data_IF_630394973762
#
_entry.id   IF_630394973762
#
_cell.length_a   1.000
_cell.length_b   1.000
_cell.length_c   1.000
_cell.angle_alpha   90.00
_cell.angle_beta   90.00
_cell.angle_gamma   90.00
#
_symmetry.space_group_name_H-M   'P 1'
#
loop_
_entity.id
_entity.type
_entity.pdbx_description
1 polymer ?
#
# COMPACT_ATOMS: atom_id res chain seq x y z
N UNK A 1 -10.63 20.65 -16.64
CA UNK A 1 -9.24 19.54 -15.90
C UNK A 1 -9.56 18.14 -17.07
N UNK A 2 -9.00 17.43 -17.40
CA UNK A 2 -9.16 15.92 -17.79
C UNK A 2 -9.24 14.86 -16.41
N UNK A 3 -9.62 13.68 -17.24
CA UNK A 3 -9.82 12.59 -15.92
C UNK A 3 -8.54 12.29 -15.28
N UNK A 4 -7.74 12.11 -15.81
CA UNK A 4 -6.30 11.97 -15.06
C UNK A 4 -5.76 13.11 -14.50
N UNK A 5 -5.48 13.88 -14.41
CA UNK A 5 -5.45 15.33 -13.94
C UNK A 5 -6.06 15.74 -12.36
N UNK A 6 -7.75 15.19 -12.56
CA UNK A 6 -8.72 15.06 -11.66
C UNK A 6 -8.38 14.16 -10.44
N UNK A 7 -8.14 12.74 -11.36
CA UNK A 7 -7.44 11.99 -10.06
C UNK A 7 -6.83 11.78 -9.19
N UNK A 8 -5.41 12.54 -9.72
CA UNK A 8 -4.16 12.93 -9.37
C UNK A 8 -4.27 14.11 -8.31
N UNK A 9 -5.23 14.97 -9.17
CA UNK A 9 -5.44 15.93 -7.87
C UNK A 9 -6.20 15.66 -6.62
N UNK A 10 -7.69 14.78 -6.69
CA UNK A 10 -7.81 14.31 -5.27
C UNK A 10 -6.74 13.43 -4.56
N UNK A 11 -5.84 12.44 -4.92
CA UNK A 11 -4.58 11.88 -4.34
C UNK A 11 -3.63 12.53 -3.60
N UNK A 12 -2.95 13.66 -4.57
CA UNK A 12 -2.57 14.64 -3.83
C UNK A 12 -3.60 15.49 -2.71
N UNK A 13 -4.26 15.88 -2.60
CA UNK A 13 -5.02 16.63 -1.38
C UNK A 13 -5.34 15.64 -0.41
N UNK A 14 -6.00 14.52 -0.65
CA UNK A 14 -6.18 13.49 0.67
C UNK A 14 -4.82 12.89 1.17
N UNK A 15 -3.47 12.67 0.32
CA UNK A 15 -2.37 12.70 1.00
C UNK A 15 -1.67 13.71 1.59
N UNK A 16 -1.75 15.06 1.22
CA UNK A 16 -1.77 16.64 2.12
C UNK A 16 -2.54 16.53 3.61
N UNK A 17 -3.87 16.30 3.27
CA UNK A 17 -4.76 16.03 4.53
C UNK A 17 -4.69 14.78 5.45
N UNK A 18 -3.93 13.75 5.07
CA UNK A 18 -3.23 12.69 5.56
C UNK A 18 -2.24 13.08 6.47
N UNK A 19 -1.11 13.51 6.19
CA UNK A 19 -0.10 14.33 6.92
C UNK A 19 -0.26 15.48 7.34
N UNK A 20 -1.42 16.79 7.31
CA UNK A 20 -1.74 17.61 8.27
C UNK A 20 -2.01 16.83 9.48
N UNK A 21 -3.61 15.96 9.36
CA UNK A 21 -3.56 14.79 10.73
C UNK A 21 -2.66 14.36 11.22
N UNK A 22 -1.87 13.78 10.71
CA UNK A 22 -0.85 12.95 11.69
C UNK A 22 -0.22 13.94 12.21
N UNK A 23 0.63 14.84 11.74
CA UNK A 23 1.07 15.97 12.11
C UNK A 23 0.57 16.79 13.48
N UNK A 24 -1.13 16.96 12.88
CA UNK A 24 -1.70 17.50 14.26
C UNK A 24 -1.87 16.51 15.00
N UNK A 25 -2.11 15.37 15.56
CA UNK A 25 -1.85 14.37 16.06
C UNK A 25 -0.68 14.52 16.91
N UNK A 26 0.29 13.93 16.58
CA UNK A 26 1.96 14.17 16.85
C UNK A 26 1.93 15.14 18.07
N UNK A 27 1.46 16.49 17.71
CA UNK A 27 1.59 17.37 18.19
C UNK A 27 1.06 17.94 18.94
N UNK A 28 0.00 17.08 19.53
CA UNK A 28 -0.93 16.96 20.88
C UNK A 28 -0.74 16.43 21.77
N UNK A 29 0.32 15.21 21.99
CA UNK A 29 0.97 14.91 22.73
C UNK A 29 0.45 13.83 23.63
N UNK A 30 0.63 12.41 23.65
CA UNK A 30 -0.20 11.40 24.22
C UNK A 30 -0.46 11.51 25.70
N UNK A 31 -1.62 11.74 26.19
CA UNK A 31 -2.40 10.85 27.19
C UNK A 31 -2.36 12.36 28.44
N UNK A 32 -3.69 13.03 28.93
CA UNK A 32 -3.28 13.58 30.05
C UNK A 32 -3.52 12.31 31.31
N UNK A 33 -3.01 12.63 32.15
CA UNK A 33 -2.15 11.67 33.53
C UNK A 33 -3.31 10.72 33.97
N UNK A 34 -4.97 11.33 33.91
CA UNK A 34 -6.28 11.14 34.06
C UNK A 34 -7.00 10.04 33.21
N UNK A 35 -6.24 10.14 31.74
CA UNK A 35 -7.11 8.86 31.35
C UNK A 35 -8.44 9.13 30.77
N UNK A 36 -8.96 10.24 30.32
CA UNK A 36 -9.40 10.72 29.45
C UNK A 36 -8.96 11.48 28.14
N UNK A 37 -9.43 11.56 27.28
CA UNK A 37 -8.77 12.11 25.86
C UNK A 37 -9.66 13.70 26.20
N UNK A 38 -8.47 14.57 25.53
CA UNK A 38 -9.73 15.66 25.63
C UNK A 38 -10.27 15.63 24.26
N UNK A 39 -11.59 16.58 24.48
CA UNK A 39 -12.19 16.52 22.91
C UNK A 39 -11.42 16.67 21.70
N UNK A 40 -10.36 17.23 22.02
CA UNK A 40 -9.58 17.56 20.54
C UNK A 40 -8.96 16.22 20.10
N UNK A 41 -8.41 15.62 20.61
CA UNK A 41 -7.98 14.40 20.64
C UNK A 41 -9.21 13.31 20.19
N UNK A 42 -10.45 13.44 21.06
CA UNK A 42 -12.14 12.95 20.47
C UNK A 42 -11.86 13.44 18.73
N UNK A 43 -12.04 13.87 18.29
CA UNK A 43 -11.94 14.57 17.09
C UNK A 43 -11.02 14.22 16.58
N UNK A 44 -9.51 14.14 16.91
CA UNK A 44 -8.22 13.91 15.67
C UNK A 44 -8.22 12.42 15.13
N UNK A 45 -8.14 11.51 16.32
CA UNK A 45 -8.29 9.76 16.19
C UNK A 45 -9.44 9.29 14.86
N UNK A 46 -10.86 9.69 14.61
CA UNK A 46 -11.57 9.45 13.71
C UNK A 46 -11.59 10.01 12.09
N UNK A 47 -10.75 11.31 12.66
CA UNK A 47 -10.23 11.88 11.28
C UNK A 47 -8.92 10.73 10.86
N UNK A 48 -8.08 10.56 11.67
CA UNK A 48 -6.43 9.80 11.03
C UNK A 48 -7.26 8.76 9.99
N UNK A 49 -8.12 7.72 11.18
CA UNK A 49 -8.56 6.62 10.39
C UNK A 49 -8.97 6.92 9.27
N UNK A 50 -10.06 8.41 9.02
CA UNK A 50 -10.75 8.58 7.70
C UNK A 50 -9.74 8.91 6.71
N UNK A 51 -8.86 9.58 7.67
CA UNK A 51 -7.84 10.19 6.29
C UNK A 51 -6.82 8.47 5.27
N UNK A 52 -7.13 7.96 6.13
CA UNK A 52 -6.46 6.25 5.06
C UNK A 52 -7.80 6.03 4.35
N UNK A 53 -8.98 5.95 5.00
CA UNK A 53 -9.70 4.95 4.25
C UNK A 53 -10.41 5.62 3.12
N UNK A 54 -10.67 7.14 2.80
CA UNK A 54 -10.95 8.03 1.89
C UNK A 54 -9.84 7.66 0.58
N UNK A 55 -8.65 7.92 0.61
CA UNK A 55 -7.15 7.22 -0.51
C UNK A 55 -7.79 5.66 -0.94
N UNK A 56 -7.83 4.46 0.05
CA UNK A 56 -8.76 3.74 -0.32
C UNK A 56 -9.77 3.38 -1.26
N UNK A 57 -10.96 3.83 -1.13
CA UNK A 57 -12.05 4.15 -2.16
C UNK A 57 -11.70 4.62 -3.22
N UNK A 58 -10.84 6.01 -2.94
CA UNK A 58 -10.47 6.95 -4.39
C UNK A 58 -9.24 6.09 -5.54
N UNK A 59 -8.83 5.02 -4.71
CA UNK A 59 -7.46 4.37 -5.55
C UNK A 59 -8.19 3.04 -6.13
N UNK A 60 -9.44 2.16 -5.76
CA UNK A 60 -10.17 1.47 -6.06
C UNK A 60 -10.61 2.16 -8.39
N UNK A 61 -10.87 3.39 -8.10
CA UNK A 61 -10.80 3.79 -9.85
C UNK A 61 -9.72 3.43 -10.52
N UNK A 62 -9.67 2.74 -11.51
CA UNK A 62 -8.74 2.50 -12.26
C UNK A 62 -7.75 3.97 -13.02
N UNK A 63 -6.58 4.19 -12.70
CA UNK A 63 -5.84 5.45 -13.58
C UNK A 63 -6.00 5.10 -14.88
N UNK A 64 -5.75 3.97 -15.72
CA UNK A 64 -5.61 3.46 -17.18
C UNK A 64 -7.06 3.34 -17.98
N UNK A 65 -8.63 3.32 -16.65
CA UNK A 65 -9.72 3.35 -17.24
C UNK A 65 -10.20 4.15 -16.36
N UNK A 66 -10.21 5.76 -16.26
CA UNK A 66 -10.82 6.54 -15.66
C UNK A 66 -12.11 6.96 -16.78
N UNK A 67 -13.26 7.28 -16.26
CA UNK A 67 -14.17 7.86 -16.61
C UNK A 67 -14.57 9.12 -16.88
N UNK A 68 -15.13 10.02 -18.09
CA UNK A 68 -14.94 11.13 -18.63
C UNK A 68 -15.14 11.92 -17.09
N UNK A 69 -14.18 13.39 -17.37
CA UNK A 69 -14.45 14.02 -15.88
C UNK A 69 -15.85 14.39 -15.17
N UNK A 70 -16.67 14.53 -15.59
CA UNK A 70 -18.08 14.77 -14.83
C UNK A 70 -18.27 13.79 -14.35
N UNK A 71 -18.16 12.07 -14.90
CA UNK A 71 -18.76 11.10 -14.69
C UNK A 71 -17.71 10.69 -13.13
N UNK A 72 -16.57 11.09 -13.13
CA UNK A 72 -15.36 11.05 -12.39
C UNK A 72 -15.24 11.72 -11.21
N UNK A 73 -15.83 13.06 -11.38
CA UNK A 73 -16.40 13.77 -9.77
C UNK A 73 -17.39 13.20 -9.26
N UNK A 74 -18.49 12.78 -10.08
CA UNK A 74 -19.10 12.21 -8.95
C UNK A 74 -18.75 10.82 -8.78
N UNK A 75 -17.92 9.94 -9.05
CA UNK A 75 -17.10 8.64 -8.49
C UNK A 75 -15.98 9.05 -7.50
N UNK A 76 -15.77 10.05 -7.65
CA UNK A 76 -14.42 10.10 -6.27
C UNK A 76 -15.28 10.72 -5.19
N UNK A 77 -16.62 12.09 -4.87
CA UNK A 77 -17.48 11.92 -4.72
C UNK A 77 -18.27 10.88 -3.64
N UNK A 78 -18.16 9.84 -4.38
CA UNK A 78 -19.28 8.50 -4.10
C UNK A 78 -18.26 7.73 -3.56
N UNK A 79 -16.60 8.17 -3.85
CA UNK A 79 -15.31 7.08 -2.63
C UNK A 79 -15.52 7.88 -1.73
N UNK A 80 -15.03 9.01 -1.02
CA UNK A 80 -15.35 9.68 0.11
C UNK A 80 -16.09 9.00 1.19
N UNK A 81 -17.95 8.75 0.29
CA UNK A 81 -19.02 8.43 1.16
C UNK A 81 -19.19 7.20 1.10
N UNK A 82 -18.29 6.38 0.67
CA UNK A 82 -18.38 5.29 0.67
C UNK A 82 -17.03 5.02 2.06
N UNK A 83 -16.04 5.73 1.95
CA UNK A 83 -15.73 5.02 3.27
C UNK A 83 -16.16 5.11 4.65
N UNK A 84 -15.69 4.42 5.96
CA UNK A 84 -16.04 3.96 6.62
C UNK A 84 -16.45 5.07 7.87
N UNK A 85 -17.45 5.04 8.33
CA UNK A 85 -17.62 6.42 9.60
C UNK A 85 -16.96 5.40 10.59
N UNK A 86 -15.99 6.18 11.44
CA UNK A 86 -15.16 5.34 12.96
C UNK A 86 -15.46 6.27 13.77
N UNK A 87 -15.87 7.54 13.55
CA UNK A 87 -16.77 8.23 14.88
C UNK A 87 -17.84 8.08 15.88
N UNK A 88 -17.31 7.34 16.97
CA UNK A 88 -18.45 6.56 17.93
C UNK A 88 -19.51 7.77 18.34
N UNK A 89 -18.84 9.38 18.55
CA UNK A 89 -19.69 9.86 19.34
C UNK A 89 -20.07 11.26 18.26
N UNK A 90 -20.90 12.46 18.75
CA UNK A 90 -21.66 13.09 17.51
C UNK A 90 -20.70 13.90 17.43
N UNK A 91 -19.85 14.40 18.19
CA UNK A 91 -18.34 15.15 17.40
C UNK A 91 -17.77 14.38 16.72
N UNK A 92 -17.26 13.42 16.61
CA UNK A 92 -16.62 12.85 15.75
C UNK A 92 -17.26 13.10 14.90
N UNK A 93 -18.14 12.29 14.24
CA UNK A 93 -18.86 11.64 13.28
C UNK A 93 -19.43 13.40 12.57
N UNK A 94 -19.36 14.24 13.21
CA UNK A 94 -20.07 15.50 12.63
C UNK A 94 -18.58 15.94 11.75
N UNK A 95 -17.05 15.81 12.55
CA UNK A 95 -15.81 16.07 12.08
C UNK A 95 -15.80 15.24 10.70
N UNK A 96 -15.83 14.12 10.58
CA UNK A 96 -15.71 12.76 9.58
C UNK A 96 -16.93 13.63 8.12
N UNK A 97 -18.47 13.62 8.71
CA UNK A 97 -18.85 14.37 7.42
C UNK A 97 -18.10 15.70 7.37
N UNK A 98 -17.90 16.47 7.64
CA UNK A 98 -17.47 17.70 7.38
C UNK A 98 -16.00 17.46 6.79
N UNK A 99 -14.79 16.78 7.17
CA UNK A 99 -13.90 15.99 6.08
C UNK A 99 -14.68 15.86 4.60
N UNK A 100 -15.52 14.97 4.49
CA UNK A 100 -16.04 14.61 3.09
C UNK A 100 -16.87 15.32 2.35
N UNK A 101 -17.54 16.70 3.21
CA UNK A 101 -17.94 17.46 2.14
C UNK A 101 -16.88 18.77 1.93
N UNK A 102 -15.93 19.14 2.62
CA UNK A 102 -14.52 19.71 2.23
C UNK A 102 -13.57 18.82 0.95
N UNK A 103 -13.89 17.51 1.02
CA UNK A 103 -13.21 16.87 -0.07
C UNK A 103 -14.36 17.03 -1.24
N UNK A 104 -15.71 16.88 -1.44
CA UNK A 104 -16.72 17.14 -2.27
C UNK A 104 -16.40 18.15 -3.05
N UNK A 105 -16.31 19.69 -2.31
CA UNK A 105 -16.13 20.83 -2.51
C UNK A 105 -15.39 21.18 -3.50
N UNK A 106 -13.96 20.04 -3.36
CA UNK A 106 -12.33 20.28 -3.57
C UNK A 106 -12.53 19.37 -5.09
N UNK A 107 -13.27 18.20 -5.16
CA UNK A 107 -13.44 17.84 -6.40
C UNK A 107 -13.99 18.67 -7.42
N UNK A 108 -14.90 19.16 -6.58
CA UNK A 108 -16.14 20.59 -7.74
C UNK A 108 -15.29 21.28 -7.58
N UNK A 109 -14.23 21.87 -7.37
CA UNK A 109 -13.37 23.10 -8.01
C UNK A 109 -12.27 22.68 -8.96
N UNK A 110 -12.01 21.59 -8.88
CA UNK A 110 -10.68 20.85 -9.36
C UNK A 110 -11.39 20.69 -10.85
N UNK A 111 -12.68 20.09 -10.93
CA UNK A 111 -13.83 19.31 -12.26
C UNK A 111 -14.06 21.12 -12.93
N UNK A 112 -13.87 21.97 -12.88
CA UNK A 112 -14.25 23.27 -13.02
C UNK A 112 -12.65 23.87 -13.49
N UNK A 113 -11.37 23.36 -13.16
CA UNK A 113 -10.18 24.33 -13.18
C UNK A 113 -9.20 23.34 -14.58
N UNK A 114 -8.87 24.10 -14.97
CA UNK A 114 -7.95 23.84 -16.79
C UNK A 114 -6.48 23.69 -16.61
N UNK A 115 -6.00 23.66 -15.08
CA UNK A 115 -4.81 23.46 -14.59
C UNK A 115 -4.04 22.29 -14.52
N UNK A 116 -3.24 22.20 -15.61
CA UNK A 116 -2.83 20.76 -15.37
C UNK A 116 -2.09 20.27 -13.99
N UNK A 117 -2.72 18.79 -13.68
CA UNK A 117 -1.29 18.31 -12.72
C UNK A 117 -0.43 17.72 -12.96
N UNK A 118 0.65 17.45 -12.26
CA UNK A 118 1.68 16.36 -12.61
C UNK A 118 1.06 14.95 -12.34
N UNK A 119 1.96 13.73 -12.82
CA UNK A 119 0.52 12.74 -12.96
C UNK A 119 1.79 11.94 -10.84
N UNK A 120 0.95 11.37 -10.86
CA UNK A 120 1.68 10.74 -9.61
C UNK A 120 1.88 9.37 -10.15
N UNK A 121 2.07 8.10 -9.55
CA UNK A 121 3.56 6.82 -9.79
C UNK A 121 1.51 6.59 -9.72
N UNK A 122 1.46 5.16 -10.43
CA UNK A 122 0.25 4.10 -10.25
C UNK A 122 0.11 3.46 -9.23
N UNK A 123 -1.30 3.32 -8.88
CA UNK A 123 -1.43 2.97 -7.42
C UNK A 123 -3.02 2.61 -8.08
N UNK A 124 -3.28 1.09 -7.95
CA UNK A 124 -4.65 0.88 -7.54
C UNK A 124 -5.56 -0.44 -6.61
N UNK A 125 -6.21 -0.04 -5.72
CA UNK A 125 -7.10 -0.80 -5.12
C UNK A 125 -7.42 -2.32 -6.26
N UNK A 126 -7.12 -3.48 -5.26
CA UNK A 126 -8.03 -4.59 -5.90
C UNK A 126 -9.35 -4.77 -5.45
N UNK A 127 -10.13 -5.00 -6.16
CA UNK A 127 -11.21 -5.61 -5.76
C UNK A 127 -11.11 -7.23 -5.02
N UNK A 128 -11.94 -7.45 -4.13
CA UNK A 128 -12.23 -8.68 -3.47
C UNK A 128 -12.05 -9.76 -4.16
N UNK A 129 -12.54 -9.84 -5.69
CA UNK A 129 -12.65 -11.09 -6.29
C UNK A 129 -11.15 -11.33 -7.10
N UNK A 130 -10.56 -9.89 -7.54
CA UNK A 130 -9.65 -10.22 -8.06
C UNK A 130 -8.13 -10.15 -7.22
N UNK A 131 -8.52 -9.81 -5.72
CA UNK A 131 -7.35 -10.11 -4.63
C UNK A 131 -7.52 -11.49 -4.54
N UNK A 132 -8.91 -12.25 -4.39
CA UNK A 132 -8.99 -13.69 -4.17
C UNK A 132 -7.97 -14.72 -5.24
N UNK A 133 -8.62 -14.26 -6.44
CA UNK A 133 -8.07 -14.93 -7.71
C UNK A 133 -6.01 -14.33 -7.89
N UNK A 134 -5.77 -13.31 -7.24
CA UNK A 134 -4.58 -13.80 -7.06
C UNK A 134 -3.77 -14.08 -6.16
N UNK A 135 -4.60 -14.16 -4.60
CA UNK A 135 -4.32 -15.38 -3.77
C UNK A 135 -4.23 -16.86 -3.96
N UNK A 136 -5.46 -17.26 -4.80
CA UNK A 136 -5.11 -18.40 -5.57
C UNK A 136 -4.39 -19.11 -6.47
N UNK A 137 -3.87 -18.19 -7.38
CA UNK A 137 -2.57 -17.99 -7.82
C UNK A 137 -1.29 -18.42 -7.49
N UNK A 138 -1.41 -17.52 -6.41
CA UNK A 138 -0.03 -17.56 -5.43
C UNK A 138 0.11 -18.35 -4.45
N UNK A 139 -1.04 -19.48 -4.12
CA UNK A 139 -1.28 -20.36 -3.26
C UNK A 139 -0.80 -21.89 -4.46
N UNK A 140 -1.24 -21.52 -5.45
CA UNK A 140 -1.00 -23.12 -6.55
C UNK A 140 0.60 -22.45 -7.05
N UNK A 141 1.04 -21.17 -7.01
CA UNK A 141 2.28 -21.62 -7.86
C UNK A 141 3.44 -21.76 -7.06
N UNK A 142 3.06 -20.90 -5.26
CA UNK A 142 4.22 -20.85 -4.51
C UNK A 142 3.83 -21.22 -3.21
N UNK A 143 2.80 -21.81 -3.05
CA UNK A 143 2.84 -22.69 -2.07
C UNK A 143 2.24 -21.54 -0.74
N UNK A 144 1.91 -20.56 -1.11
CA UNK A 144 1.37 -19.60 0.16
C UNK A 144 0.27 -20.02 0.98
N UNK A 145 0.73 -20.04 2.32
CA UNK A 145 -0.76 -20.77 3.39
C UNK A 145 -1.36 -19.05 3.92
N UNK A 146 -2.70 -19.54 4.12
CA UNK A 146 -3.35 -18.02 4.96
C UNK A 146 -2.41 -16.37 4.59
N UNK A 147 -1.96 -16.33 3.68
CA UNK A 147 -1.48 -15.48 2.71
C UNK A 147 0.44 -15.31 3.44
N UNK A 148 1.06 -16.03 4.55
CA UNK A 148 1.85 -16.19 4.91
C UNK A 148 2.70 -17.02 3.76
N UNK A 149 4.10 -16.71 3.69
CA UNK A 149 5.11 -17.65 3.08
C UNK A 149 6.33 -17.72 3.80
N UNK A 150 7.34 -18.28 3.22
CA UNK A 150 8.72 -18.92 3.91
C UNK A 150 9.14 -17.47 4.24
N UNK A 151 9.94 -17.57 5.33
CA UNK A 151 10.25 -18.55 6.57
C UNK A 151 9.23 -19.72 7.22
N UNK A 152 7.83 -18.69 7.14
CA UNK A 152 7.23 -18.86 8.25
C UNK A 152 6.45 -20.43 8.29
N UNK A 153 6.25 -20.88 6.69
CA UNK A 153 5.72 -22.23 6.59
C UNK A 153 6.92 -22.89 6.50
N UNK A 154 6.04 -24.49 6.78
CA UNK A 154 7.68 -25.16 6.69
C UNK A 154 7.67 -25.99 5.14
N UNK A 155 8.64 -26.12 4.38
CA UNK A 155 8.77 -26.70 3.23
C UNK A 155 8.77 -25.35 2.26
N UNK A 156 9.97 -24.89 2.23
CA UNK A 156 10.66 -24.15 1.31
C UNK A 156 10.35 -24.23 -0.38
N UNK A 157 9.77 -23.75 -1.13
CA UNK A 157 9.72 -24.18 -2.79
C UNK A 157 11.60 -23.98 -2.82
N UNK A 158 11.88 -24.99 -3.98
CA UNK A 158 13.27 -25.02 -4.62
C UNK A 158 13.34 -23.48 -4.72
N UNK A 159 14.86 -22.70 -4.42
CA UNK A 159 14.94 -21.84 -5.34
C UNK A 159 14.64 -20.68 -4.73
N UNK A 160 14.35 -20.45 -3.05
CA UNK A 160 14.36 -19.39 -2.09
C UNK A 160 15.33 -18.72 -1.72
N UNK A 161 15.64 -17.32 -2.18
CA UNK A 161 16.55 -16.49 -1.09
C UNK A 161 15.95 -15.87 0.17
N UNK A 162 16.35 -16.14 1.53
CA UNK A 162 15.89 -15.29 2.62
C UNK A 162 17.21 -14.70 3.35
N UNK A 163 16.76 -13.40 3.52
CA UNK A 163 17.87 -12.96 4.04
C UNK A 163 17.38 -11.89 5.12
N UNK A 164 18.13 -11.62 5.52
CA UNK A 164 18.07 -10.23 6.87
C UNK A 164 17.21 -9.17 6.46
N UNK A 165 16.34 -8.50 7.17
CA UNK A 165 16.10 -7.33 6.88
C UNK A 165 16.89 -5.91 6.54
N UNK A 166 17.85 -6.21 7.12
CA UNK A 166 18.75 -5.16 7.21
C UNK A 166 19.94 -5.16 5.45
N UNK A 167 19.66 -6.25 5.24
CA UNK A 167 19.94 -6.30 3.88
C UNK A 167 19.82 -4.69 3.40
N UNK A 168 18.63 -4.63 3.27
CA UNK A 168 17.27 -4.02 2.56
C UNK A 168 17.60 -2.55 2.81
N UNK A 169 17.87 -2.24 4.07
CA UNK A 169 17.94 -0.91 5.01
C UNK A 169 19.30 -0.04 5.46
N UNK A 170 20.41 -1.22 5.94
CA UNK A 170 21.94 -1.01 6.11
C UNK A 170 22.61 -1.47 5.06
N UNK A 171 22.18 -1.89 3.78
CA UNK A 171 22.92 -2.63 2.55
C UNK A 171 22.47 -2.22 1.26
N UNK A 172 22.83 -2.75 -0.07
CA UNK A 172 22.48 -2.47 -1.44
C UNK A 172 20.94 -2.64 -1.41
N UNK A 173 20.76 -3.47 -0.48
CA UNK A 173 19.55 -4.44 -1.11
C UNK A 173 18.22 -4.01 -1.76
N UNK A 174 17.34 -3.07 -1.11
CA UNK A 174 16.74 -2.14 -2.15
C UNK A 174 16.98 -1.82 -3.57
N UNK A 175 18.05 -1.21 -3.59
CA UNK A 175 18.33 -1.06 -5.24
C UNK A 175 18.74 -1.98 -6.21
N UNK A 176 19.15 -3.03 -5.58
CA UNK A 176 19.53 -4.31 -6.06
C UNK A 176 18.19 -5.09 -6.50
N UNK A 177 17.37 -5.36 -5.24
CA UNK A 177 15.88 -5.63 -5.84
C UNK A 177 15.30 -4.90 -6.84
N UNK A 178 15.24 -3.44 -6.78
CA UNK A 178 14.38 -2.80 -7.54
C UNK A 178 15.19 -2.74 -9.25
N UNK A 179 16.72 -3.20 -9.23
CA UNK A 179 17.12 -2.90 -10.68
C UNK A 179 17.31 -4.58 -11.10
N UNK A 180 16.79 -5.94 -10.19
CA UNK A 180 16.77 -6.52 -10.84
C UNK A 180 15.23 -7.31 -11.59
N UNK A 181 14.61 -6.44 -10.66
CA UNK A 181 13.17 -6.11 -10.87
C UNK A 181 12.15 -5.57 -12.10
N UNK A 182 13.58 -4.23 -12.43
CA UNK A 182 13.46 -3.53 -13.86
C UNK A 182 14.04 -4.45 -15.05
N UNK A 183 15.55 -5.12 -14.84
CA UNK A 183 16.06 -5.86 -15.65
C UNK A 183 15.19 -7.28 -16.16
N UNK A 184 14.05 -7.82 -14.69
CA UNK A 184 13.00 -8.92 -15.64
C UNK A 184 11.70 -8.26 -16.60
N UNK A 185 11.35 -6.59 -16.28
CA UNK A 185 10.56 -6.14 -17.21
C UNK A 185 9.55 -5.72 -16.20
N UNK A 186 9.25 -5.74 -14.95
CA UNK A 186 8.32 -5.65 -14.15
C UNK A 186 8.25 -4.08 -14.48
N UNK A 187 7.30 -3.22 -14.17
CA UNK A 187 7.03 -2.12 -14.72
C UNK A 187 6.18 -1.75 -13.26
N UNK A 188 5.27 -2.19 -13.30
CA UNK A 188 3.96 -2.27 -11.80
C UNK A 188 4.24 -3.67 -11.39
N UNK A 189 3.98 -4.00 -10.25
CA UNK A 189 3.68 -5.31 -8.93
C UNK A 189 2.35 -5.28 -8.64
N UNK A 190 2.29 -6.86 -8.29
CA UNK A 190 0.82 -6.59 -7.59
C UNK A 190 1.64 -7.17 -5.86
N UNK A 191 0.55 -5.87 -5.36
CA UNK A 191 0.96 -6.40 -3.64
C UNK A 191 -0.16 -6.67 -2.98
N UNK A 192 -0.08 -7.86 -2.03
CA UNK A 192 -1.36 -8.49 -1.20
C UNK A 192 -0.73 -8.32 0.36
N UNK A 193 -1.31 -8.16 1.02
CA UNK A 193 -1.08 -7.52 2.57
C UNK A 193 -1.84 -8.57 3.31
N UNK A 194 -0.79 -8.98 4.72
CA UNK A 194 -1.43 -10.37 5.44
C UNK A 194 -2.91 -9.99 6.70
N UNK A 195 -2.29 -8.89 6.72
CA UNK A 195 -3.26 -7.64 8.10
C UNK A 195 -4.71 -7.59 7.22
N UNK A 196 -5.07 -7.72 6.39
CA UNK A 196 -6.44 -7.68 5.72
C UNK A 196 -6.92 -8.60 4.73
N UNK A 197 -7.53 -9.66 5.03
CA UNK A 197 -7.73 -10.38 3.84
C UNK A 197 -7.87 -9.79 2.69
N UNK A 198 -8.20 -8.79 2.55
CA UNK A 198 -9.16 -8.14 1.01
C UNK A 198 -8.25 -6.94 0.90
N UNK A 199 -7.27 -6.60 1.21
CA UNK A 199 -5.75 -5.17 1.10
C UNK A 199 -5.11 -6.09 0.21
N UNK A 200 -5.59 -5.61 -1.30
CA UNK A 200 -4.40 -5.87 -2.12
C UNK A 200 -4.09 -4.35 -3.24
N UNK A 201 -3.19 -4.38 -3.76
CA UNK A 201 -2.82 -3.12 -4.53
C UNK A 201 -2.03 -3.61 -6.23
N UNK A 202 -2.11 -3.04 -7.46
CA UNK A 202 -1.54 -2.99 -8.14
C UNK A 202 -0.25 -1.16 -8.00
N UNK A 203 0.70 -1.26 -8.11
CA UNK A 203 1.40 -0.48 -7.58
C UNK A 203 2.63 -0.36 -8.90
N UNK A 204 3.16 1.12 -9.08
CA UNK A 204 4.11 1.12 -9.78
C UNK A 204 5.46 0.78 -9.30
N UNK A 205 6.76 0.38 -9.68
CA UNK A 205 7.60 -0.60 -8.93
C UNK A 205 8.42 0.26 -8.75
N UNK A 206 8.24 2.13 -8.42
CA UNK A 206 9.21 3.22 -7.67
C UNK A 206 8.13 3.35 -6.78
N UNK A 207 6.79 2.70 -6.39
CA UNK A 207 6.29 2.37 -5.18
C UNK A 207 6.80 1.22 -4.34
N UNK A 208 7.23 0.33 -4.95
CA UNK A 208 7.71 -0.84 -4.08
C UNK A 208 8.91 -1.09 -3.35
N UNK A 209 8.53 -1.71 -2.07
CA UNK A 209 9.29 -1.27 -0.52
C UNK A 209 9.66 -2.86 0.01
N UNK A 210 10.92 -3.66 -0.53
CA UNK A 210 10.61 -4.92 -0.35
C UNK A 210 10.86 -5.32 1.22
N UNK A 211 10.83 -4.74 1.94
CA UNK A 211 10.67 -5.07 3.88
C UNK A 211 9.50 -4.77 4.49
N UNK A 212 9.40 -5.06 5.77
CA UNK A 212 8.21 -5.13 6.29
C UNK A 212 7.84 -3.93 6.90
N UNK A 213 6.81 -3.08 6.78
CA UNK A 213 6.47 -1.86 7.23
C UNK A 213 5.57 -1.66 8.13
N UNK A 214 5.30 -2.60 8.70
CA UNK A 214 4.59 -2.94 10.39
C UNK A 214 3.35 -3.75 9.72
N UNK A 215 3.18 -4.47 8.56
CA UNK A 215 2.29 -5.45 8.23
C UNK A 215 3.37 -6.25 7.04
N UNK A 216 2.88 -7.56 7.05
CA UNK A 216 3.39 -8.69 6.38
C UNK A 216 3.17 -8.25 4.94
N UNK A 217 3.69 -8.63 3.55
CA UNK A 217 3.51 -8.28 2.30
C UNK A 217 3.70 -9.21 1.61
N UNK A 218 2.99 -9.77 0.62
CA UNK A 218 3.53 -10.99 -0.55
C UNK A 218 3.56 -10.08 -1.60
N UNK A 219 4.51 -9.81 -2.54
CA UNK A 219 5.07 -8.98 -4.12
C UNK A 219 5.00 -9.80 -5.13
N UNK A 220 4.14 -10.08 -6.45
CA UNK A 220 4.30 -10.75 -7.62
C UNK A 220 4.06 -9.58 -8.96
N UNK A 221 4.26 -10.39 -9.77
CA UNK A 221 3.63 -9.58 -11.25
C UNK A 221 2.73 -11.01 -11.68
N UNK A 222 2.19 -10.31 -12.88
CA UNK A 222 1.31 -11.07 -14.28
C UNK A 222 2.00 -12.87 -14.52
N UNK A 223 3.45 -12.70 -14.55
CA UNK A 223 4.03 -13.63 -14.88
C UNK A 223 3.78 -15.11 -13.28
N UNK A 224 3.84 -14.17 -12.30
CA UNK A 224 3.82 -15.32 -11.23
C UNK A 224 5.54 -16.09 -11.46
N UNK A 225 6.49 -15.13 -11.89
CA UNK A 225 7.64 -16.06 -12.58
C UNK A 225 8.39 -15.59 -10.89
N UNK A 226 8.18 -14.87 -10.03
CA UNK A 226 8.64 -14.67 -8.86
C UNK A 226 7.82 -13.84 -7.82
N UNK A 227 8.40 -14.04 -6.46
CA UNK A 227 7.34 -13.99 -5.68
C UNK A 227 8.51 -13.16 -4.39
N UNK A 228 7.97 -11.90 -3.74
CA UNK A 228 9.20 -11.00 -2.49
C UNK A 228 7.77 -11.67 -1.76
N UNK A 229 8.45 -11.81 -0.32
CA UNK A 229 7.91 -11.99 0.57
C UNK A 229 8.67 -11.06 1.65
N UNK A 230 7.91 -10.22 2.33
CA UNK A 230 8.51 -9.28 3.86
C UNK A 230 7.87 -9.12 4.91
N UNK A 231 8.04 -10.18 5.99
CA UNK A 231 8.03 -10.54 7.55
C UNK A 231 8.45 -10.09 8.91
N UNK A 232 7.02 -9.79 9.54
CA UNK A 232 7.42 -9.40 11.04
C UNK A 232 8.94 -9.81 11.52
N UNK A 233 9.29 -11.37 11.22
CA UNK A 233 10.19 -11.76 11.58
C UNK A 233 11.81 -11.55 10.95
N UNK A 234 11.64 -10.07 10.70
CA UNK A 234 12.83 -9.19 10.17
C UNK A 234 13.51 -9.97 9.14
N UNK A 235 12.98 -10.71 8.17
CA UNK A 235 13.19 -11.49 6.89
C UNK A 235 12.22 -11.02 5.77
N UNK A 236 13.47 -10.99 4.69
CA UNK A 236 12.86 -11.03 3.42
C UNK A 236 13.00 -12.19 2.70
N UNK A 237 12.29 -12.77 1.94
CA UNK A 237 12.57 -13.84 0.81
C UNK A 237 11.86 -13.37 -0.19
N UNK A 238 12.72 -13.79 -1.50
CA UNK A 238 12.68 -14.18 -2.85
C UNK A 238 12.75 -15.42 -3.42
N UNK A 239 11.49 -15.54 -4.21
CA UNK A 239 11.59 -16.81 -4.92
C UNK A 239 11.79 -16.58 -6.41
N UNK A 240 12.37 -17.69 -7.20
CA UNK A 240 11.99 -17.63 -8.83
C UNK A 240 13.39 -16.75 -9.57
N UNK A 241 12.87 -16.50 -10.58
CA UNK A 241 13.94 -15.67 -11.57
C UNK A 241 14.27 -14.32 -10.53
N UNK A 242 13.50 -13.70 -9.55
CA UNK A 242 14.24 -12.49 -8.83
C UNK A 242 15.43 -13.27 -8.02
N UNK A 243 14.95 -14.42 -7.15
CA UNK A 243 16.10 -14.68 -6.07
C UNK A 243 17.26 -15.32 -7.34
N UNK A 244 16.95 -15.84 -8.59
CA UNK A 244 18.41 -16.40 -9.60
C UNK A 244 19.11 -14.81 -9.73
N UNK A 245 18.67 -13.98 -10.15
CA UNK A 245 19.16 -12.18 -10.48
C UNK A 245 19.34 -11.70 -9.32
N UNK A 246 19.30 -11.86 -7.86
CA UNK A 246 19.69 -11.21 -6.97
C UNK A 246 21.42 -12.06 -6.42
N UNK A 247 21.25 -13.74 -6.82
CA UNK A 247 22.14 -14.06 -5.85
C UNK A 247 23.49 -13.78 -7.44
N UNK A 248 22.79 -14.20 -8.62
CA UNK A 248 23.89 -13.96 -9.67
C UNK A 248 24.86 -12.02 -9.89
N UNK A 249 23.93 -11.19 -9.03
CA UNK A 249 24.14 -9.83 -9.36
C UNK A 249 24.37 -9.25 -7.58
N UNK A 250 24.62 -9.56 -6.80
CA UNK A 250 24.93 -9.13 -5.48
C UNK A 250 25.92 -9.98 -4.89
N UNK A 251 27.40 -8.66 -4.41
CA UNK A 251 28.58 -9.11 -3.90
C UNK A 251 28.32 -9.69 -2.41
N UNK A 252 28.86 -10.43 -2.13
CA UNK A 252 28.77 -10.66 -0.55
C UNK A 252 27.25 -11.44 -0.27
N UNK A 253 26.13 -11.54 -1.06
CA UNK A 253 25.00 -11.77 -0.48
C UNK A 253 24.59 -12.67 0.53
N UNK A 254 25.94 -13.65 0.82
CA UNK A 254 25.80 -14.88 1.60
C UNK A 254 26.13 -14.19 2.93
N UNK A 255 26.54 -13.06 3.50
CA UNK A 255 26.76 -12.41 4.34
C UNK A 255 25.78 -11.39 4.44
N UNK A 256 24.43 -12.07 4.45
CA UNK A 256 23.08 -11.28 4.55
C UNK A 256 22.37 -12.46 4.62
N UNK A 257 22.44 -13.51 3.75
CA UNK A 257 21.47 -14.82 4.05
C UNK A 257 21.66 -14.89 5.45
N UNK A 258 20.05 -15.66 5.85
CA UNK A 258 19.70 -16.28 6.90
C UNK A 258 20.36 -17.71 7.07
N UNK A 259 20.94 -18.07 8.05
CA UNK A 259 21.95 -18.95 8.74
C UNK A 259 20.82 -19.75 9.69
N UNK A 260 20.23 -20.57 9.13
CA UNK A 260 19.65 -21.43 9.94
C UNK A 260 18.16 -22.09 10.49
N UNK A 261 17.55 -21.51 9.39
CA UNK A 261 15.73 -22.17 9.21
C UNK A 261 15.69 -23.34 8.06
N UNK A 262 16.83 -24.21 8.51
CA UNK A 262 16.87 -25.26 8.34
C UNK A 262 16.01 -26.15 9.70
N UNK A 263 14.65 -26.00 10.07
CA UNK A 263 14.04 -27.12 11.20
C UNK A 263 13.90 -28.66 10.33
#
# INVERSE_FOLDING_TARGET
MDSRSLHTAARRHLAACHDDVVRHGESMGVRSPHGRYRVEHERAFPLDVLAAEIPHEVERLDPDDLPEPRALAAALTAAAFRAPTHGTDRVAVAAEEAERLLFREAVRDWSTSDEPVAPLPYRRVLSVEEFSLWTDRLVSRWGLRDQVWYPIVDDPPADVLVLRVEAMWDGPGEELVLRALRGLGSGRVVELDEGNRSDGRVIDLDLFVPWYEGVEKVWCDETLDWICFASHESTVAFGGTLADALIASWPDIDRWRCTGWNR
#
